data_IF_088481807389
#
_entry.id   IF_088481807389
#
_cell.length_a   1.000
_cell.length_b   1.000
_cell.length_c   1.000
_cell.angle_alpha   90.00
_cell.angle_beta   90.00
_cell.angle_gamma   90.00
#
_symmetry.space_group_name_H-M   'P 1'
#
loop_
_entity.id
_entity.type
_entity.pdbx_description
1 polymer ?
#
# COMPACT_ATOMS: atom_id res chain seq x y z
N UNK A 1 8.76 18.89 6.30
CA UNK A 1 8.10 18.95 7.54
C UNK A 1 7.80 19.21 8.71
N UNK A 2 7.27 20.06 9.80
CA UNK A 2 6.96 19.96 10.68
C UNK A 2 7.52 18.90 12.07
N UNK A 3 8.34 18.76 13.07
CA UNK A 3 8.83 17.99 13.19
C UNK A 3 7.53 16.78 14.47
N UNK A 4 6.64 17.80 14.31
CA UNK A 4 5.15 16.93 14.93
C UNK A 4 4.14 16.87 14.05
N UNK A 5 4.60 16.47 12.74
CA UNK A 5 3.89 16.68 11.66
C UNK A 5 3.05 14.98 11.94
N UNK A 6 1.95 15.20 11.49
CA UNK A 6 0.70 14.03 11.44
C UNK A 6 0.20 14.09 9.82
N UNK A 7 0.46 12.97 9.25
CA UNK A 7 -0.07 12.65 7.63
C UNK A 7 -0.01 11.44 7.25
N UNK A 8 -0.60 11.73 5.70
CA UNK A 8 -0.37 10.82 4.83
C UNK A 8 0.27 11.31 3.61
N UNK A 9 0.97 10.49 2.88
CA UNK A 9 1.64 10.70 1.51
C UNK A 9 1.13 9.46 0.66
N UNK A 10 0.70 9.81 -0.43
CA UNK A 10 0.32 9.01 -1.43
C UNK A 10 0.50 9.62 -3.31
N UNK A 11 0.01 8.30 -3.68
CA UNK A 11 0.57 9.00 -4.95
C UNK A 11 -0.87 9.00 -5.80
N UNK A 12 -0.80 9.85 -7.04
CA UNK A 12 -1.85 9.58 -7.58
C UNK A 12 -1.28 9.23 -9.18
N UNK A 13 -2.14 8.92 -9.60
CA UNK A 13 -1.61 7.71 -10.72
C UNK A 13 -2.59 8.47 -12.09
N UNK A 14 -1.95 8.27 -13.61
CA UNK A 14 -2.90 8.74 -14.98
C UNK A 14 -3.39 10.10 -15.25
N UNK A 15 -2.65 11.21 -14.43
CA UNK A 15 -3.01 12.83 -14.17
C UNK A 15 -3.11 13.20 -15.48
N UNK A 16 -4.23 14.30 -15.34
CA UNK A 16 -4.65 14.84 -16.33
C UNK A 16 -4.22 16.76 -16.39
N UNK A 17 -3.53 17.37 -15.70
CA UNK A 17 -3.00 18.43 -15.75
C UNK A 17 -2.80 19.60 -16.89
N UNK A 18 -2.64 20.67 -17.05
CA UNK A 18 -1.85 21.30 -18.09
C UNK A 18 -0.26 21.61 -16.80
N UNK A 19 0.35 22.47 -17.90
CA UNK A 19 1.77 22.88 -17.19
C UNK A 19 1.72 23.57 -15.78
N UNK A 20 0.96 24.57 -15.68
CA UNK A 20 0.28 25.81 -14.73
C UNK A 20 -0.18 24.25 -13.64
N UNK A 21 -0.65 23.36 -13.50
CA UNK A 21 -1.22 22.72 -12.39
C UNK A 21 -2.62 22.67 -12.37
N UNK A 22 -3.38 23.28 -13.60
CA UNK A 22 -4.54 23.44 -13.84
C UNK A 22 -5.44 21.96 -14.73
N UNK A 23 -6.52 21.89 -14.15
CA UNK A 23 -7.16 20.64 -14.81
C UNK A 23 -7.46 20.58 -16.47
N UNK A 24 -7.13 19.71 -17.36
CA UNK A 24 -7.36 19.72 -18.73
C UNK A 24 -9.44 19.33 -19.10
N UNK A 25 -9.53 18.62 -17.92
CA UNK A 25 -11.13 18.10 -18.13
C UNK A 25 -12.12 18.57 -16.94
N UNK A 26 -13.17 18.78 -17.13
CA UNK A 26 -14.19 18.92 -16.31
C UNK A 26 -14.27 17.42 -15.24
N UNK A 27 -14.32 17.12 -13.96
CA UNK A 27 -14.32 15.97 -13.09
C UNK A 27 -13.18 15.58 -12.71
N UNK A 28 -12.59 14.24 -12.49
CA UNK A 28 -11.79 13.66 -11.85
C UNK A 28 -10.75 13.88 -12.88
N UNK A 29 -9.07 14.35 -12.37
CA UNK A 29 -8.68 14.76 -12.93
C UNK A 29 -6.97 13.62 -12.82
N UNK A 30 -7.43 12.45 -11.80
CA UNK A 30 -6.42 11.10 -11.51
C UNK A 30 -7.19 10.25 -11.76
N UNK A 31 -7.05 8.49 -11.65
CA UNK A 31 -7.64 7.47 -12.33
C UNK A 31 -7.21 7.39 -10.71
N UNK A 32 -6.55 7.59 -9.95
CA UNK A 32 -6.56 6.82 -8.51
C UNK A 32 -5.77 7.69 -7.59
N UNK A 33 -6.14 7.85 -6.77
CA UNK A 33 -5.72 8.87 -5.57
C UNK A 33 -5.73 10.17 -5.55
N UNK A 34 -7.09 10.53 -6.92
CA UNK A 34 -7.07 12.05 -6.89
C UNK A 34 -7.95 13.13 -5.51
N UNK A 35 -7.23 13.67 -5.56
CA UNK A 35 -7.60 15.11 -4.27
C UNK A 35 -8.49 16.26 -5.03
N UNK A 36 -8.87 16.46 -6.00
CA UNK A 36 -9.13 17.52 -6.49
C UNK A 36 -9.00 18.16 -7.69
N UNK A 37 -9.08 19.14 -8.46
CA UNK A 37 -9.08 19.88 -9.76
C UNK A 37 -7.91 20.18 -10.19
N UNK A 38 -6.99 20.45 -8.98
CA UNK A 38 -5.80 21.30 -9.28
C UNK A 38 -4.51 20.15 -9.04
N UNK A 39 -3.66 20.30 -9.71
CA UNK A 39 -2.23 19.24 -9.32
C UNK A 39 -2.05 19.61 -7.75
N UNK A 40 -2.34 20.73 -6.79
CA UNK A 40 -2.08 20.80 -5.73
C UNK A 40 -3.36 20.45 -5.15
N UNK A 41 -2.95 19.50 -4.17
CA UNK A 41 -4.53 18.69 -3.44
C UNK A 41 -5.16 19.87 -2.24
N UNK A 42 -6.47 19.63 -2.38
CA UNK A 42 -7.24 20.55 -1.02
C UNK A 42 -8.00 19.65 -0.12
N UNK A 43 -7.91 18.34 -0.70
CA UNK A 43 -8.17 17.47 0.26
C UNK A 43 -7.99 15.88 0.48
N UNK A 44 -8.49 14.63 1.12
CA UNK A 44 -8.05 13.95 0.92
C UNK A 44 -7.72 12.90 -0.36
N UNK A 45 -7.17 12.53 -0.36
CA UNK A 45 -7.19 11.16 -1.92
C UNK A 45 -8.32 10.58 -2.42
N UNK A 46 -8.84 10.22 -3.15
CA UNK A 46 -9.85 9.10 -3.44
C UNK A 46 -9.51 8.06 -3.69
N UNK A 47 -10.40 6.95 -3.17
CA UNK A 47 -9.80 5.37 -3.13
C UNK A 47 -9.74 5.18 -4.72
N UNK A 48 -8.91 3.62 -5.02
CA UNK A 48 -8.49 3.41 -4.01
C UNK A 48 -6.59 3.90 -4.33
N UNK A 49 -5.91 3.94 -3.08
CA UNK A 49 -4.60 4.59 -2.73
C UNK A 49 -4.19 3.61 -2.08
N UNK A 50 -2.72 3.57 -1.78
CA UNK A 50 -1.79 3.09 -1.24
C UNK A 50 -1.13 4.24 -0.34
N UNK A 51 -1.58 4.33 1.23
CA UNK A 51 -0.64 5.21 1.72
C UNK A 51 0.32 5.23 2.91
N UNK A 52 1.37 5.96 2.71
CA UNK A 52 2.42 5.94 3.61
C UNK A 52 2.07 7.58 4.91
N UNK A 53 1.70 6.45 5.76
CA UNK A 53 0.95 7.36 7.17
C UNK A 53 2.00 7.31 8.38
N UNK A 54 2.08 8.78 8.88
CA UNK A 54 2.90 8.97 9.65
C UNK A 54 2.64 10.07 11.13
N UNK A 55 2.92 9.91 12.04
CA UNK A 55 2.79 10.54 12.87
C UNK A 55 4.57 10.67 13.92
N UNK A 56 4.94 11.91 13.62
CA UNK A 56 6.39 12.05 14.10
C UNK A 56 6.66 12.69 15.05
N UNK A 57 5.58 13.09 15.88
CA UNK A 57 5.77 13.06 17.38
C UNK A 57 4.86 12.36 18.09
N UNK A 58 5.08 11.28 18.31
CA UNK A 58 3.86 10.86 18.64
C UNK A 58 3.64 10.41 20.52
N UNK A 59 3.53 9.26 20.90
CA UNK A 59 3.25 8.87 22.34
C UNK A 59 4.68 8.94 22.78
N UNK A 60 5.19 8.89 23.93
CA UNK A 60 7.03 8.18 24.54
C UNK A 60 8.04 8.65 23.62
N UNK A 61 7.94 9.99 23.05
CA UNK A 61 8.99 10.40 22.28
C UNK A 61 9.11 9.44 21.56
N UNK A 62 8.03 8.76 20.54
CA UNK A 62 8.24 7.96 19.38
C UNK A 62 7.61 8.50 18.05
N UNK A 63 8.43 8.36 16.57
CA UNK A 63 7.88 8.52 15.53
C UNK A 63 7.40 6.99 15.12
N UNK A 64 5.81 7.22 14.84
CA UNK A 64 4.72 6.04 14.68
C UNK A 64 5.07 5.93 12.85
N UNK A 65 4.82 5.10 12.42
CA UNK A 65 4.63 5.05 10.72
C UNK A 65 4.22 3.96 10.10
N UNK A 66 3.39 3.96 8.87
CA UNK A 66 3.01 2.20 8.79
C UNK A 66 3.02 2.37 7.06
N UNK A 67 3.02 1.72 5.81
CA UNK A 67 1.75 1.52 4.89
C UNK A 67 0.80 1.24 5.17
N UNK A 68 -0.71 1.75 4.67
CA UNK A 68 -1.84 1.57 4.68
C UNK A 68 -2.69 0.90 3.11
N UNK A 69 -3.27 -0.11 3.23
CA UNK A 69 -4.18 -0.42 2.21
C UNK A 69 -5.65 -0.52 2.76
N UNK A 70 -5.59 -0.02 3.86
CA UNK A 70 -7.11 0.18 3.95
C UNK A 70 -8.26 1.13 2.89
N UNK A 71 -7.69 1.90 2.85
CA UNK A 71 -7.95 3.01 1.88
C UNK A 71 -8.44 1.85 -0.19
N UNK A 72 -7.10 0.92 0.36
CA UNK A 72 -6.79 0.17 -1.35
C UNK A 72 -5.65 0.04 -1.54
N UNK A 73 -5.23 -0.48 -2.38
CA UNK A 73 -4.03 -0.10 -3.10
C UNK A 73 -3.85 0.38 -4.90
N UNK A 74 -2.94 1.17 -5.40
CA UNK A 74 -2.86 1.63 -6.71
C UNK A 74 -1.11 1.45 -6.95
N UNK A 75 -0.10 2.04 -6.36
CA UNK A 75 1.03 1.91 -6.20
C UNK A 75 1.98 0.94 -5.26
N UNK A 76 2.79 0.08 -5.96
CA UNK A 76 3.83 0.09 -4.56
C UNK A 76 4.72 1.21 -3.62
N UNK A 77 4.89 0.77 -2.68
CA UNK A 77 5.38 1.85 -1.74
C UNK A 77 6.32 1.35 -0.73
N UNK A 78 7.55 1.97 -0.83
CA UNK A 78 8.23 1.75 0.62
C UNK A 78 8.59 3.00 1.07
N UNK A 79 8.41 2.44 2.81
CA UNK A 79 9.34 3.76 4.22
C UNK A 79 10.32 3.49 4.28
N UNK A 80 11.52 4.72 3.71
CA UNK A 80 13.07 4.07 4.23
C UNK A 80 13.15 5.24 5.44
N UNK A 81 13.60 4.87 6.93
CA UNK A 81 13.77 5.50 7.79
C UNK A 81 15.52 6.23 7.08
N UNK A 82 15.64 7.35 7.43
CA UNK A 82 16.93 7.69 7.47
C UNK A 82 17.79 8.05 8.39
N UNK A 83 19.00 7.12 8.57
CA UNK A 83 20.03 6.96 9.78
C UNK A 83 19.97 8.46 10.30
N UNK A 84 20.11 8.48 11.84
CA UNK A 84 19.90 9.82 12.64
C UNK A 84 20.89 9.43 13.68
N UNK A 85 22.25 9.11 13.05
CA UNK A 85 23.18 8.37 14.26
C UNK A 85 22.92 7.02 15.24
N UNK A 86 21.72 7.03 14.80
CA UNK A 86 21.80 5.59 15.98
C UNK A 86 21.60 4.12 14.82
N UNK A 87 22.34 3.09 15.35
CA UNK A 87 22.30 2.03 14.16
C UNK A 87 20.92 1.20 14.41
N UNK A 88 20.31 1.85 14.53
CA UNK A 88 19.05 0.96 13.84
C UNK A 88 18.21 0.22 12.43
N UNK A 89 18.50 -1.25 12.76
CA UNK A 89 18.68 -2.11 11.88
C UNK A 89 17.57 -1.98 10.37
N UNK A 90 18.04 -1.82 9.48
CA UNK A 90 16.86 -1.12 8.39
C UNK A 90 16.18 -2.31 8.01
N UNK A 91 16.13 -3.51 8.08
CA UNK A 91 15.68 -4.77 8.21
C UNK A 91 14.51 -5.04 9.15
N UNK A 92 14.69 -3.51 10.08
CA UNK A 92 13.28 -3.79 10.93
C UNK A 92 12.85 -2.46 10.78
N UNK A 93 13.04 -1.38 9.92
CA UNK A 93 12.43 -0.26 10.34
C UNK A 93 11.81 0.30 8.82
N UNK A 94 11.85 -0.80 7.71
CA UNK A 94 11.81 -0.07 6.25
C UNK A 94 10.96 -0.81 5.98
N UNK A 95 9.42 -0.95 6.06
CA UNK A 95 8.89 -1.82 5.37
C UNK A 95 8.58 -1.50 3.77
N UNK A 96 7.75 -2.67 3.09
CA UNK A 96 7.56 -2.30 1.45
C UNK A 96 6.68 -2.93 1.43
N UNK A 97 5.42 -2.64 0.25
CA UNK A 97 4.33 -3.12 0.36
C UNK A 97 4.62 -2.96 -1.37
N UNK A 98 4.41 -4.59 -2.18
CA UNK A 98 4.69 -4.50 -3.89
C UNK A 98 4.17 -5.57 -4.27
N UNK A 99 2.31 -4.88 -4.29
CA UNK A 99 1.46 -5.88 -4.27
C UNK A 99 1.10 -5.78 -6.33
N UNK A 100 2.28 -5.11 -6.90
CA UNK A 100 2.39 -5.10 -8.33
C UNK A 100 3.51 -4.96 -8.82
N UNK A 101 4.20 -5.82 -9.80
CA UNK A 101 5.36 -5.78 -10.39
C UNK A 101 5.34 -5.34 -11.58
N UNK A 102 5.06 -5.47 -12.27
CA UNK A 102 4.49 -5.21 -13.68
C UNK A 102 5.47 -4.36 -14.20
N UNK A 103 4.58 -3.37 -15.08
CA UNK A 103 5.21 -2.47 -16.06
C UNK A 103 6.17 -0.93 -15.10
N UNK A 104 5.70 -1.32 -13.84
CA UNK A 104 5.97 -0.36 -12.81
C UNK A 104 7.32 -0.26 -12.13
N UNK A 105 7.95 -1.84 -12.00
CA UNK A 105 8.96 -1.78 -11.32
C UNK A 105 10.09 -2.74 -12.28
N UNK A 106 11.59 -3.09 -12.02
CA UNK A 106 12.23 -3.68 -11.98
C UNK A 106 12.12 -5.39 -12.39
N UNK A 107 11.66 -6.37 -13.07
CA UNK A 107 11.18 -7.48 -13.27
C UNK A 107 12.39 -8.29 -12.31
N UNK A 108 13.46 -7.82 -12.35
CA UNK A 108 14.74 -9.25 -11.95
C UNK A 108 14.79 -8.48 -10.79
N UNK A 109 14.08 -7.56 -9.72
CA UNK A 109 14.45 -6.85 -8.62
C UNK A 109 14.41 -7.89 -7.79
N UNK A 110 15.04 -8.34 -6.44
CA UNK A 110 14.80 -9.09 -5.49
C UNK A 110 15.44 -8.25 -4.12
N UNK A 111 14.52 -8.30 -3.43
CA UNK A 111 14.40 -7.23 -2.34
C UNK A 111 15.29 -8.15 -1.10
N UNK A 112 15.51 -9.30 -1.26
CA UNK A 112 16.40 -9.85 -0.50
C UNK A 112 17.64 -10.24 -0.78
N UNK A 113 18.29 -9.73 -2.02
CA UNK A 113 19.24 -9.86 -2.22
C UNK A 113 19.93 -8.49 -1.80
N UNK A 114 21.25 -8.23 -1.22
CA UNK A 114 21.91 -7.31 -0.61
C UNK A 114 22.76 -6.64 -1.42
N UNK A 115 21.74 -6.05 -2.33
CA UNK A 115 22.86 -4.95 -3.27
C UNK A 115 22.68 -3.46 -2.21
N UNK A 116 23.96 -3.09 -2.07
CA UNK A 116 23.95 -1.31 -1.69
C UNK A 116 23.73 -0.56 -1.87
N UNK A 117 22.77 -0.16 -2.74
CA UNK A 117 22.05 0.96 -4.07
C UNK A 117 20.41 0.44 -3.41
N UNK A 118 20.10 -0.20 -2.79
CA UNK A 118 18.67 -0.98 -2.53
C UNK A 118 18.43 -0.76 -0.83
N UNK A 119 17.47 0.54 -0.66
CA UNK A 119 17.03 1.15 0.82
C UNK A 119 16.20 -0.30 1.43
N UNK A 120 15.81 -0.97 0.80
CA UNK A 120 14.82 -2.38 1.56
C UNK A 120 15.13 -3.50 1.65
N UNK A 121 16.78 -3.49 2.14
CA UNK A 121 17.67 -4.67 1.90
C UNK A 121 16.76 -5.29 3.37
N UNK A 122 15.80 -6.21 3.23
CA UNK A 122 15.37 -6.79 4.51
C UNK A 122 15.68 -8.24 3.84
N UNK A 123 16.28 -8.95 5.67
CA UNK A 123 16.61 -10.12 5.54
C UNK A 123 15.76 -10.86 6.17
N UNK A 124 14.36 -10.71 5.30
CA UNK A 124 13.38 -11.39 6.23
C UNK A 124 13.51 -12.82 5.63
N UNK A 125 13.24 -14.15 5.99
CA UNK A 125 13.54 -14.92 6.21
C UNK A 125 12.16 -15.61 5.51
N UNK A 126 10.94 -15.10 5.23
CA UNK A 126 9.44 -15.66 4.52
C UNK A 126 9.69 -15.40 3.68
N UNK A 127 9.40 -15.92 2.49
CA UNK A 127 9.35 -15.71 1.28
C UNK A 127 7.73 -15.48 1.17
N UNK A 128 7.28 -14.72 0.37
CA UNK A 128 6.51 -14.16 0.18
C UNK A 128 5.80 -15.42 -1.29
N UNK A 129 4.43 -15.37 -1.15
CA UNK A 129 3.80 -16.06 -2.39
C UNK A 129 4.20 -15.47 -3.64
N UNK A 130 4.74 -14.19 -3.96
CA UNK A 130 5.04 -13.52 -5.05
C UNK A 130 6.56 -13.81 -5.22
N UNK A 131 7.22 -14.89 -4.72
CA UNK A 131 8.99 -14.96 -5.01
C UNK A 131 9.11 -15.05 -6.52
N UNK A 132 8.30 -15.04 -7.94
CA UNK A 132 8.38 -14.63 -9.02
C UNK A 132 8.33 -13.26 -9.38
N UNK A 133 8.17 -12.75 -10.36
CA UNK A 133 7.96 -12.12 -10.86
C UNK A 133 6.68 -11.77 -11.75
N UNK A 134 6.69 -13.08 -12.76
CA UNK A 134 5.48 -13.04 -13.42
C UNK A 134 4.61 -13.40 -12.68
N UNK A 135 4.06 -13.65 -11.10
CA UNK A 135 3.25 -13.64 -10.44
C UNK A 135 2.47 -12.27 -9.41
N UNK A 136 3.42 -11.43 -9.92
CA UNK A 136 3.06 -9.93 -9.32
C UNK A 136 2.34 -8.72 -9.86
N UNK A 137 1.29 -8.92 -10.40
CA UNK A 137 -0.06 -8.43 -10.76
C UNK A 137 -1.20 -8.48 -9.53
N UNK A 138 -1.67 -7.03 -9.39
CA UNK A 138 -2.43 -6.46 -8.14
C UNK A 138 -3.80 -7.99 -8.68
N UNK A 139 -4.28 -8.45 -10.43
CA UNK A 139 -5.21 -9.19 -10.99
C UNK A 139 -4.72 -10.59 -10.07
N UNK A 140 -3.36 -11.18 -9.60
CA UNK A 140 -3.21 -12.17 -8.88
C UNK A 140 -3.16 -12.58 -7.57
N UNK A 141 -4.08 -11.55 -6.84
CA UNK A 141 -4.05 -11.26 -5.28
C UNK A 141 -5.65 -10.64 -4.96
N UNK A 142 -6.04 -9.50 -5.49
CA UNK A 142 -6.76 -8.70 -5.26
C UNK A 142 -8.33 -9.17 -5.81
N UNK A 143 -9.19 -9.11 -4.98
CA UNK A 143 -10.51 -9.75 -5.41
C UNK A 143 -11.04 -9.77 -6.73
N UNK A 144 -11.73 -10.41 -7.48
CA UNK A 144 -12.00 -9.57 -8.90
C UNK A 144 -13.38 -8.58 -8.61
N UNK A 145 -14.51 -8.84 -7.79
CA UNK A 145 -15.29 -7.65 -7.37
C UNK A 145 -14.49 -6.20 -6.82
N UNK A 146 -12.99 -6.28 -6.23
CA UNK A 146 -12.89 -5.23 -6.04
C UNK A 146 -11.41 -4.33 -7.17
N UNK A 147 -11.52 -5.02 -7.75
CA UNK A 147 -10.61 -4.74 -8.59
C UNK A 147 -10.74 -3.31 -9.41
N UNK A 148 -10.30 -2.30 -9.67
CA UNK A 148 -10.84 -0.72 -10.15
C UNK A 148 -11.81 -1.41 -11.91
N UNK A 149 -10.84 -2.14 -12.67
CA UNK A 149 -10.97 -2.51 -14.02
C UNK A 149 -11.35 -4.13 -14.06
N UNK A 150 -12.32 -4.60 -13.64
CA UNK A 150 -12.56 -6.34 -13.72
C UNK A 150 -12.45 -6.45 -15.21
N UNK A 151 -11.85 -7.33 -14.94
CA UNK A 151 -11.67 -8.31 -16.42
C UNK A 151 -13.41 -8.81 -16.54
N UNK A 152 -14.10 -8.68 -17.82
CA UNK A 152 -14.96 -9.42 -18.39
C UNK A 152 -14.96 -10.67 -17.80
N UNK A 153 -16.14 -10.94 -17.02
CA UNK A 153 -16.01 -12.48 -16.66
C UNK A 153 -16.51 -13.70 -17.54
N UNK A 154 -16.44 -14.93 -17.34
CA UNK A 154 -16.25 -15.69 -18.67
C UNK A 154 -17.38 -16.17 -18.85
N UNK A 155 -18.30 -15.43 -18.54
CA UNK A 155 -20.29 -15.89 -18.60
C UNK A 155 -20.54 -16.18 -17.39
N UNK A 156 -21.98 -16.80 -17.24
CA UNK A 156 -22.92 -17.22 -15.80
C UNK A 156 -21.81 -18.39 -15.21
N UNK A 157 -21.27 -18.33 -14.13
CA UNK A 157 -21.15 -19.76 -13.01
C UNK A 157 -19.85 -18.75 -12.18
N UNK A 158 -19.29 -19.51 -11.35
CA UNK A 158 -18.09 -19.32 -10.61
C UNK A 158 -17.28 -19.02 -11.20
N UNK A 159 -15.82 -17.98 -11.04
CA UNK A 159 -15.26 -17.66 -11.95
C UNK A 159 -14.20 -18.08 -10.40
N UNK A 160 -13.37 -18.83 -11.15
CA UNK A 160 -12.32 -18.98 -10.27
C UNK A 160 -10.63 -18.37 -10.67
N UNK A 161 -10.42 -18.01 -9.31
CA UNK A 161 -9.74 -16.61 -9.53
C UNK A 161 -7.71 -17.14 -9.00
N UNK A 162 -6.59 -17.06 -9.82
CA UNK A 162 -6.50 -16.53 -11.22
C UNK A 162 -7.27 -17.26 -11.83
N UNK A 163 -7.60 -16.29 -12.81
CA UNK A 163 -7.83 -17.16 -14.47
C UNK A 163 -6.78 -16.89 -15.73
N UNK A 164 -6.22 -17.68 -15.73
CA UNK A 164 -5.68 -17.46 -16.56
C UNK A 164 -5.91 -16.61 -18.32
N UNK A 165 -6.93 -16.97 -18.75
CA UNK A 165 -7.74 -16.90 -19.94
C UNK A 165 -7.72 -15.85 -20.35
N UNK A 166 -8.10 -14.67 -19.12
CA UNK A 166 -8.71 -13.19 -19.19
C UNK A 166 -7.51 -12.65 -18.90
N UNK A 167 -7.64 -11.44 -20.31
CA UNK A 167 -6.92 -10.77 -20.82
C UNK A 167 -7.11 -9.52 -19.88
N UNK A 168 -6.10 -9.34 -18.98
CA UNK A 168 -6.25 -8.22 -17.90
C UNK A 168 -5.06 -6.66 -18.41
N UNK A 169 -5.45 -5.87 -18.15
CA UNK A 169 -4.86 -4.34 -18.26
C UNK A 169 -3.10 -4.50 -17.03
N UNK A 170 -2.77 -3.89 -18.07
CA UNK A 170 -1.68 -3.91 -17.28
C UNK A 170 -1.56 -2.83 -15.75
N UNK A 171 -2.35 -2.16 -15.92
CA UNK A 171 -2.38 -1.51 -14.23
C UNK A 171 -3.94 -1.43 -14.17
N UNK A 172 -4.07 -1.88 -12.83
CA UNK A 172 -5.50 -2.18 -12.42
C UNK A 172 -5.30 -2.30 -10.93
N UNK A 173 -5.56 -1.02 -10.21
CA UNK A 173 -5.01 -1.03 -8.50
C UNK A 173 -7.04 -1.98 -8.07
N UNK A 174 -6.61 -1.84 -6.95
CA UNK A 174 -7.40 -2.81 -6.09
C UNK A 174 -8.15 -1.49 -4.70
N UNK A 175 -9.48 -1.66 -5.04
CA UNK A 175 -9.94 -0.95 -4.12
C UNK A 175 -10.06 -1.63 -2.11
N UNK A 176 -10.08 -1.42 -1.62
CA UNK A 176 -10.75 -2.40 -0.47
C UNK A 176 -12.09 -2.56 0.08
N UNK A 177 -12.73 -3.53 0.67
CA UNK A 177 -13.83 -3.91 0.83
C UNK A 177 -14.74 -2.22 1.12
N UNK A 178 -13.74 -1.98 2.08
CA UNK A 178 -14.64 -0.54 2.64
C UNK A 178 -14.78 0.45 1.39
N UNK A 179 -13.53 0.52 0.82
CA UNK A 179 -13.44 1.54 -0.49
C UNK A 179 -14.92 1.32 -1.20
N UNK A 180 -15.18 0.29 -1.71
CA UNK A 180 -16.12 -0.10 -2.30
C UNK A 180 -17.23 -0.38 -2.01
N UNK A 181 -17.49 -0.77 -1.09
CA UNK A 181 -18.95 -1.04 -0.65
C UNK A 181 -19.97 -0.23 0.38
N UNK A 182 -18.76 0.65 1.74
CA UNK A 182 -19.35 1.63 2.71
C UNK A 182 -19.80 0.62 3.18
N UNK A 183 -19.53 -0.60 3.82
CA UNK A 183 -20.52 -1.10 4.76
C UNK A 183 -19.57 -0.96 6.09
N UNK A 184 -20.64 -0.88 7.03
CA UNK A 184 -20.22 -0.70 8.45
C UNK A 184 -19.19 -1.88 9.26
N UNK A 185 -19.53 -3.18 8.30
CA UNK A 185 -18.37 -4.13 8.95
C UNK A 185 -17.34 -4.01 8.08
N UNK A 186 -17.07 -3.51 6.93
CA UNK A 186 -15.89 -3.61 6.27
C UNK A 186 -14.80 -2.27 6.97
N UNK A 187 -15.40 -0.89 6.86
CA UNK A 187 -15.14 0.20 6.92
C UNK A 187 -15.03 0.22 9.13
N UNK A 188 -15.15 -0.91 9.53
CA UNK A 188 -14.70 -0.84 11.03
C UNK A 188 -15.61 0.42 12.14
N UNK A 189 -16.93 0.64 11.22
CA UNK A 189 -17.80 1.72 12.33
C UNK A 189 -18.89 1.60 12.74
N UNK A 190 -19.69 1.87 13.33
CA UNK A 190 -20.74 2.11 14.07
C UNK A 190 -20.77 0.73 15.15
N UNK A 191 -21.17 -0.12 14.93
CA UNK A 191 -21.23 -1.43 16.36
C UNK A 191 -20.10 -2.11 16.23
N UNK A 192 -19.42 -1.98 14.94
CA UNK A 192 -17.69 -2.67 14.42
C UNK A 192 -16.95 -1.94 15.00
N UNK A 193 -17.30 -0.56 15.95
CA UNK A 193 -16.05 0.57 15.37
C UNK A 193 -15.50 -0.52 17.54
N UNK A 194 -14.33 -0.62 17.10
CA UNK A 194 -13.36 -0.99 18.28
C UNK A 194 -12.27 -2.21 18.10
N UNK A 195 -11.40 -2.39 18.82
CA UNK A 195 -10.64 -3.57 18.78
C UNK A 195 -11.50 -5.11 19.01
N UNK A 196 -11.39 -5.92 18.22
CA UNK A 196 -12.50 -7.26 18.93
C UNK A 196 -13.93 -6.89 18.47
N UNK A 197 -14.62 -6.10 17.71
CA UNK A 197 -15.49 -5.76 17.12
C UNK A 197 -15.27 -5.54 15.79
N UNK A 198 -14.23 -5.36 15.10
CA UNK A 198 -14.13 -5.47 13.37
C UNK A 198 -12.82 -6.71 13.56
N UNK A 199 -13.26 -6.98 12.42
CA UNK A 199 -11.85 -8.38 11.83
C UNK A 199 -11.53 -8.15 10.47
N UNK A 200 -10.92 -8.71 10.10
CA UNK A 200 -9.85 -9.09 8.25
C UNK A 200 -11.39 -9.31 8.05
N UNK A 201 -11.74 -9.16 6.26
CA UNK A 201 -12.26 -9.23 5.68
C UNK A 201 -11.40 -9.99 4.55
N UNK A 202 -12.02 -10.12 3.11
CA UNK A 202 -11.75 -11.56 2.49
C UNK A 202 -10.51 -10.25 1.67
N UNK A 203 -10.57 -9.23 1.25
CA UNK A 203 -9.92 -8.34 0.78
C UNK A 203 -8.57 -8.00 1.78
N UNK A 204 -8.64 -7.66 3.48
CA UNK A 204 -7.53 -7.79 4.20
C UNK A 204 -7.04 -8.87 3.98
N UNK A 205 -7.43 -10.09 4.33
CA UNK A 205 -6.36 -11.20 4.25
C UNK A 205 -5.92 -11.46 3.10
N UNK A 206 -6.24 -11.26 1.18
CA UNK A 206 -5.42 -11.15 0.46
C UNK A 206 -4.49 -9.95 0.39
N UNK A 207 -4.89 -8.76 1.33
CA UNK A 207 -3.99 -7.47 1.32
C UNK A 207 -2.87 -7.98 1.65
N UNK A 208 -3.07 -8.53 2.81
CA UNK A 208 -1.85 -9.46 3.79
C UNK A 208 -0.86 -10.05 3.60
N UNK A 209 -1.91 -11.16 2.73
CA UNK A 209 -0.95 -11.90 2.10
C UNK A 209 0.20 -11.46 1.08
N UNK A 210 -0.02 -10.43 0.60
CA UNK A 210 0.71 -9.95 -0.47
C UNK A 210 1.90 -8.73 0.38
N UNK A 211 1.26 -8.09 1.45
CA UNK A 211 1.74 -6.91 2.08
C UNK A 211 2.05 -7.54 3.48
N UNK A 212 2.63 -8.74 4.08
CA UNK A 212 2.07 -8.45 5.46
C UNK A 212 2.52 -7.47 6.28
N UNK A 213 3.66 -6.30 6.21
CA UNK A 213 3.61 -5.39 6.97
C UNK A 213 2.95 -4.15 6.87
N UNK A 214 2.10 -4.13 5.81
CA UNK A 214 0.81 -2.96 5.76
C UNK A 214 -0.52 -3.44 6.54
N UNK A 215 -1.09 -1.60 6.91
CA UNK A 215 -2.20 -1.85 7.45
C UNK A 215 -3.37 -2.78 6.14
N UNK A 216 -4.03 -3.74 6.66
CA UNK A 216 -4.91 -4.19 5.78
C UNK A 216 -6.45 -3.82 6.16
N UNK A 217 -6.84 -3.63 7.28
CA UNK A 217 -7.81 -3.41 7.72
C UNK A 217 -7.82 -2.20 8.99
N UNK A 218 -8.83 -1.62 9.60
CA UNK A 218 -8.27 -0.50 10.40
C UNK A 218 -7.66 -0.86 12.11
N UNK A 219 -7.98 -2.02 12.27
CA UNK A 219 -8.00 -2.08 13.53
C UNK A 219 -6.30 -3.49 13.29
N UNK A 220 -5.15 -3.41 12.38
CA UNK A 220 -4.31 -4.27 11.90
C UNK A 220 -2.96 -3.91 12.77
N UNK A 221 -3.63 -3.24 13.66
CA UNK A 221 -2.09 -2.39 14.77
C UNK A 221 -1.30 -3.49 15.26
N UNK A 222 -1.40 -4.28 15.85
CA UNK A 222 -0.17 -5.31 16.19
C UNK A 222 0.35 -6.02 14.87
N UNK A 223 0.09 -5.78 13.64
CA UNK A 223 0.82 -6.25 12.52
C UNK A 223 1.28 -5.43 11.69
N UNK A 224 1.42 -4.42 11.76
CA UNK A 224 1.30 -3.33 11.00
C UNK A 224 2.19 -1.79 11.20
N UNK A 225 2.10 -1.45 12.44
CA UNK A 225 3.05 -0.36 13.15
C UNK A 225 4.12 -0.51 13.10
N UNK A 226 5.06 0.37 12.56
CA UNK A 226 6.27 0.41 12.88
C UNK A 226 6.69 1.67 13.95
N UNK A 227 7.63 1.54 14.95
CA UNK A 227 7.62 2.71 15.76
C UNK A 227 9.86 2.97 16.02
N UNK A 228 9.54 3.98 15.78
CA UNK A 228 10.99 4.78 16.18
C UNK A 228 11.48 6.03 17.12
N UNK A 229 12.40 6.25 17.96
CA UNK A 229 12.60 6.81 18.33
C UNK A 229 12.49 8.50 17.74
N UNK A 230 11.92 9.45 18.18
CA UNK A 230 11.69 10.77 17.49
C UNK A 230 13.38 11.60 16.68
N UNK A 231 13.20 11.77 15.65
CA UNK A 231 14.13 12.80 15.06
C UNK A 231 14.92 11.72 13.68
N UNK A 232 14.64 10.95 13.19
CA UNK A 232 14.93 10.58 12.09
C UNK A 232 13.57 11.08 11.15
N UNK A 233 14.45 11.32 10.05
CA UNK A 233 13.76 11.65 8.70
C UNK A 233 13.54 10.65 8.09
N UNK A 234 12.46 10.14 6.95
CA UNK A 234 11.91 9.70 6.31
C UNK A 234 12.14 9.66 4.81
N UNK A 235 11.96 8.87 4.30
CA UNK A 235 12.23 8.80 2.03
C UNK A 235 10.60 7.45 2.21
N UNK A 236 9.51 8.31 1.54
CA UNK A 236 8.52 7.32 0.72
C UNK A 236 8.97 7.31 -0.44
N UNK A 237 9.28 6.17 -1.17
CA UNK A 237 9.66 5.65 -2.38
C UNK A 237 8.34 4.98 -2.80
N UNK A 238 7.91 5.72 -4.05
CA UNK A 238 6.81 5.44 -4.95
C UNK A 238 7.65 3.93 -6.15
N UNK A 239 6.96 3.42 -6.09
CA UNK A 239 7.46 1.52 -7.30
C UNK A 239 8.91 1.50 -6.73
N UNK A 240 9.16 1.11 -5.87
CA UNK A 240 10.62 0.63 -5.17
C UNK A 240 11.25 -0.71 -5.60
N UNK A 241 10.03 -0.83 -6.72
CA UNK A 241 10.73 -2.72 -7.07
C UNK A 241 10.80 -3.64 -6.03
N UNK A 242 11.11 -4.54 -6.49
CA UNK A 242 11.14 -5.49 -5.58
C UNK A 242 10.00 -6.43 -4.68
N UNK A 243 10.28 -6.63 -3.77
CA UNK A 243 9.18 -7.61 -3.01
C UNK A 243 8.76 -7.05 -1.87
N UNK A 244 7.62 -7.20 -1.17
CA UNK A 244 6.89 -6.44 -0.13
C UNK A 244 7.63 -7.53 1.05
N UNK A 245 7.94 -6.90 2.22
CA UNK A 245 8.72 -7.08 3.52
C UNK A 245 7.66 -7.71 4.12
N UNK A 246 8.40 -8.42 5.03
CA UNK A 246 7.56 -9.47 6.09
C UNK A 246 7.97 -9.67 7.64
N UNK A 247 9.00 -8.19 7.76
CA UNK A 247 9.54 -7.61 9.24
C UNK A 247 9.17 -7.99 10.34
N UNK A 248 7.61 -7.34 10.68
CA UNK A 248 6.64 -7.98 11.29
C UNK A 248 6.74 -9.39 12.18
N UNK A 249 6.63 -10.20 11.05
CA UNK A 249 6.60 -11.86 11.83
C UNK A 249 7.90 -11.90 11.61
N UNK A 250 8.92 -11.23 11.37
CA UNK A 250 10.43 -11.97 11.81
C UNK A 250 10.70 -11.34 13.45
N UNK A 251 10.10 -10.67 13.82
CA UNK A 251 9.85 -10.17 15.28
C UNK A 251 9.30 -11.00 16.84
N UNK A 252 8.50 -11.69 15.39
CA UNK A 252 7.71 -12.85 16.33
C UNK A 252 8.67 -14.17 16.60
#
# INVERSE_FOLDING_TARGET
MAQDWQGRVWGRTNCSFNDDGQPKDQGRQCSTGDCGPFLQCKGAGENPATLAEFTLSGANSQSYYDISLVDGYNLPMAIVMLANGDDIPRNQTNPSCVGSIGDLGPADYDPYTTSSDMHLGTNSSNKLPFSSPSASTVSSWCPWDLQVSPPQGPGAGVYPYPDSDVKRPSFNPCFSACAKYNEPAYCCTGKYDGPGKCSSNYYSKAAKDVCPDAYSYPYDDQDSTFSVPEGPGFHVIFCPGGLSTNIIASKK
#
